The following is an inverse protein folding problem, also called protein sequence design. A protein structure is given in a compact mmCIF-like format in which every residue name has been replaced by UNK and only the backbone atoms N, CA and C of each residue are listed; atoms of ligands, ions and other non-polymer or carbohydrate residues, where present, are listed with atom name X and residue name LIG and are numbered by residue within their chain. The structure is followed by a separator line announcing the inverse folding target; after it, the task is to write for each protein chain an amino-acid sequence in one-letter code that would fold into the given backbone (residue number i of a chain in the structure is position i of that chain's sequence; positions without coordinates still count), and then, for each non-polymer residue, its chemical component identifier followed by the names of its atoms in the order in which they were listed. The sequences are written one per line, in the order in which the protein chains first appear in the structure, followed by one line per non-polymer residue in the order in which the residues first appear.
data_IF_413508970632
#
_entry.id   IF_413508970632
#
_cell.length_a   1.000
_cell.length_b   1.000
_cell.length_c   1.000
_cell.angle_alpha   90.00
_cell.angle_beta   90.00
_cell.angle_gamma   90.00
#
_symmetry.space_group_name_H-M   'P 1'
#
loop_
_entity.id
_entity.type
_entity.pdbx_description
1 polymer ?
#
# COMPACT_ATOMS: atom_id res chain seq x y z
N UNK A 1 8.91 -23.73 10.63
CA UNK A 1 7.25 -23.49 10.75
C UNK A 1 7.42 -21.92 10.18
N UNK A 2 6.82 -21.50 9.20
CA UNK A 2 7.03 -19.95 9.03
C UNK A 2 6.18 -18.97 10.03
N UNK A 3 6.35 -18.06 10.35
CA UNK A 3 5.75 -17.08 11.18
C UNK A 3 5.48 -15.17 10.53
N UNK A 4 4.89 -14.53 10.88
CA UNK A 4 5.35 -12.97 10.06
C UNK A 4 3.73 -12.35 10.53
N UNK A 5 4.53 -11.24 11.64
CA UNK A 5 3.66 -10.31 12.49
C UNK A 5 3.88 -8.66 11.95
N UNK A 6 2.91 -8.17 11.30
CA UNK A 6 2.66 -6.49 10.83
C UNK A 6 1.58 -6.03 11.51
N UNK A 7 2.25 -5.03 12.05
CA UNK A 7 1.05 -4.20 12.24
C UNK A 7 1.16 -3.06 11.23
N UNK A 8 0.14 -2.36 10.63
CA UNK A 8 0.12 -1.18 9.93
C UNK A 8 -0.66 0.00 10.78
N UNK A 9 -0.22 1.11 10.14
CA UNK A 9 -0.77 2.75 10.37
C UNK A 9 -1.07 3.21 9.47
N UNK A 10 -2.23 3.19 8.91
CA UNK A 10 -2.48 4.19 7.90
C UNK A 10 -4.22 4.24 7.53
N UNK A 11 -4.14 3.88 6.08
CA UNK A 11 -5.91 4.18 5.79
C UNK A 11 -6.44 3.45 4.83
N UNK A 12 -7.10 3.89 3.58
CA UNK A 12 -7.85 3.08 3.04
C UNK A 12 -6.97 2.29 1.63
N UNK A 13 -5.81 3.00 1.65
CA UNK A 13 -4.67 2.78 0.67
C UNK A 13 -3.87 1.62 1.17
N UNK A 14 -3.57 1.51 2.72
CA UNK A 14 -2.70 0.65 3.31
C UNK A 14 -3.86 -0.37 3.36
N UNK A 15 -4.88 -0.27 3.31
CA UNK A 15 -6.25 -1.31 3.29
C UNK A 15 -6.28 -2.29 2.26
N UNK A 16 -5.82 -1.13 0.79
CA UNK A 16 -5.88 -1.88 -0.14
C UNK A 16 -4.59 -3.08 -0.13
N UNK A 17 -3.58 -3.04 0.29
CA UNK A 17 -2.77 -3.94 0.24
C UNK A 17 -2.90 -5.10 1.36
N UNK A 18 -3.57 -4.60 2.69
CA UNK A 18 -4.15 -5.60 3.72
C UNK A 18 -5.21 -6.35 3.10
N UNK A 19 -6.01 -5.97 2.42
CA UNK A 19 -7.20 -7.27 2.51
C UNK A 19 -6.74 -8.68 1.64
N UNK A 20 -5.64 -8.77 1.05
CA UNK A 20 -5.44 -9.99 0.65
C UNK A 20 -4.36 -10.42 0.91
N UNK A 21 -3.65 -9.78 2.09
CA UNK A 21 -2.41 -10.18 2.29
C UNK A 21 -2.58 -11.44 3.37
N UNK A 22 -2.79 -11.80 4.05
CA UNK A 22 -3.15 -12.77 4.94
C UNK A 22 -3.41 -14.33 4.19
N UNK A 23 -4.17 -14.50 2.66
CA UNK A 23 -4.36 -15.53 2.30
C UNK A 23 -3.14 -15.17 1.28
N UNK A 24 -2.15 -14.24 0.66
CA UNK A 24 -1.23 -14.70 0.21
C UNK A 24 -0.11 -14.95 1.00
N UNK A 25 0.18 -14.76 2.39
CA UNK A 25 1.26 -15.51 3.27
C UNK A 25 0.94 -16.63 3.39
N UNK A 26 -0.47 -17.08 3.82
CA UNK A 26 -1.11 -18.52 4.15
C UNK A 26 -0.59 -19.52 2.84
N UNK A 27 -0.80 -19.07 1.85
CA UNK A 27 -0.75 -19.68 0.66
C UNK A 27 0.81 -20.19 0.45
N UNK A 28 1.78 -19.29 0.25
CA UNK A 28 2.92 -19.28 0.46
C UNK A 28 3.68 -20.03 1.93
N UNK A 29 3.21 -20.79 2.69
CA UNK A 29 3.78 -21.46 3.47
C UNK A 29 3.71 -20.92 5.01
N UNK A 30 3.10 -19.81 5.19
CA UNK A 30 3.01 -19.19 6.03
C UNK A 30 1.58 -19.88 7.19
N UNK A 31 2.27 -20.19 8.15
CA UNK A 31 1.30 -20.69 9.43
C UNK A 31 1.12 -20.39 10.92
N UNK A 32 1.87 -19.53 10.95
CA UNK A 32 1.18 -18.06 11.98
C UNK A 32 1.79 -16.77 11.57
N UNK A 33 0.32 -15.91 10.88
CA UNK A 33 0.57 -14.84 10.45
C UNK A 33 -0.88 -13.95 11.14
N UNK A 34 -0.22 -12.90 11.64
CA UNK A 34 -0.91 -11.75 12.72
C UNK A 34 -0.80 -10.51 11.80
N UNK A 35 -1.79 -9.89 10.92
CA UNK A 35 -2.16 -8.92 10.53
C UNK A 35 -2.68 -7.64 11.95
N UNK A 36 -2.25 -6.53 12.02
CA UNK A 36 -2.72 -5.24 12.73
C UNK A 36 -3.20 -4.53 12.10
N UNK A 37 -4.01 -3.92 12.12
CA UNK A 37 -4.09 -2.29 11.18
C UNK A 37 -4.54 -1.60 12.23
N UNK A 38 -4.34 -0.15 12.33
CA UNK A 38 -4.89 1.12 12.69
C UNK A 38 -5.39 1.62 11.63
N UNK A 39 -6.89 1.62 10.88
CA UNK A 39 -7.20 1.99 9.87
C UNK A 39 -8.17 3.65 10.89
N UNK A 40 -7.61 4.30 9.87
CA UNK A 40 -8.44 5.89 9.85
C UNK A 40 -8.68 6.21 8.61
N UNK A 41 -10.08 6.69 8.12
CA UNK A 41 -10.30 6.89 7.17
C UNK A 41 -9.51 8.09 6.21
N UNK A 42 -9.08 8.49 5.23
CA UNK A 42 -8.03 9.63 4.11
C UNK A 42 -7.00 9.64 5.87
N UNK A 43 -6.90 9.10 6.59
CA UNK A 43 -5.49 9.70 7.59
C UNK A 43 -4.19 9.94 7.14
N UNK A 44 -3.31 11.07 7.63
CA UNK A 44 -2.07 11.42 6.99
C UNK A 44 -1.26 11.00 8.53
N UNK A 45 0.12 11.53 8.55
CA UNK A 45 0.93 10.84 10.15
C UNK A 45 0.83 11.89 10.94
N UNK A 46 0.27 13.01 10.51
CA UNK A 46 -0.31 14.70 11.40
C UNK A 46 -1.42 14.18 12.55
N UNK A 47 -2.63 13.51 11.85
CA UNK A 47 -3.72 12.84 11.90
C UNK A 47 -3.54 11.57 13.33
N UNK A 48 -2.80 10.86 12.65
CA UNK A 48 -1.85 9.54 13.28
C UNK A 48 -1.89 10.20 14.93
N UNK A 49 -0.95 11.12 14.86
CA UNK A 49 -0.21 11.72 15.79
C UNK A 49 -0.95 12.61 16.98
N UNK A 50 -2.39 13.31 16.45
CA UNK A 50 -3.40 13.70 17.08
C UNK A 50 -3.92 12.55 17.68
N UNK A 51 -4.35 11.53 17.90
CA UNK A 51 -4.88 10.73 18.23
C UNK A 51 -4.53 10.36 19.24
N UNK A 52 -3.10 10.35 19.47
CA UNK A 52 -2.35 9.80 20.48
C UNK A 52 -1.88 10.94 21.55
N UNK A 53 -2.06 12.00 21.19
CA UNK A 53 -1.90 13.38 22.00
C UNK A 53 -3.13 13.65 22.80
N UNK A 54 -3.05 13.73 24.06
CA UNK A 54 -3.65 13.72 24.89
C UNK A 54 -4.54 15.18 25.06
N UNK A 55 -3.94 16.61 24.35
CA UNK A 55 -4.20 17.89 24.62
C UNK A 55 -4.95 18.25 23.37
N UNK A 56 -5.70 17.11 22.73
CA UNK A 56 -6.64 17.12 20.84
C UNK A 56 -7.98 16.51 21.59
N UNK A 57 -8.66 16.90 21.35
CA UNK A 57 -10.29 16.75 21.02
C UNK A 57 -10.40 16.11 19.78
N UNK A 58 -10.09 14.75 19.78
CA UNK A 58 -10.11 14.47 18.35
C UNK A 58 -11.79 13.71 18.16
N UNK A 59 -12.20 14.20 16.25
CA UNK A 59 -13.18 13.57 15.99
C UNK A 59 -12.97 12.20 14.86
N UNK A 60 -11.65 11.89 14.92
CA UNK A 60 -11.48 10.96 14.09
C UNK A 60 -12.03 9.60 14.35
N UNK A 61 -12.71 9.08 13.02
CA UNK A 61 -13.07 7.48 13.50
C UNK A 61 -12.00 6.74 13.17
N UNK A 62 -11.04 6.84 13.82
CA UNK A 62 -9.79 5.45 13.65
C UNK A 62 -10.37 3.98 14.49
N UNK A 63 -9.87 3.20 14.33
CA UNK A 63 -10.56 1.82 14.29
C UNK A 63 -8.73 0.82 14.61
N UNK A 64 -8.79 -0.35 15.42
CA UNK A 64 -7.68 -0.88 15.18
C UNK A 64 -8.53 -2.59 14.81
N UNK A 65 -8.50 -2.75 13.86
CA UNK A 65 -9.25 -4.43 12.99
C UNK A 65 -7.28 -5.04 13.23
N UNK A 66 -8.01 -6.88 13.72
CA UNK A 66 -6.48 -7.58 13.76
C UNK A 66 -7.27 -8.78 13.03
N UNK A 67 -6.25 -9.44 12.28
CA UNK A 67 -6.19 -11.21 11.79
C UNK A 67 -5.50 -11.74 12.81
N UNK A 68 -5.95 -12.60 12.94
CA UNK A 68 -5.44 -13.47 13.37
C UNK A 68 -4.94 -14.80 13.01
N UNK A 69 -4.17 -15.33 11.91
CA UNK A 69 -4.69 -16.57 11.75
C UNK A 69 -5.95 -17.02 10.65
N UNK A 70 -6.14 -16.12 9.97
CA UNK A 70 -7.39 -15.84 9.23
C UNK A 70 -8.71 -15.75 10.00
N UNK A 71 -8.41 -15.50 11.49
CA UNK A 71 -9.85 -15.04 11.76
C UNK A 71 -9.61 -13.54 12.12
N UNK A 72 -10.37 -12.95 11.90
CA UNK A 72 -10.74 -11.24 11.91
C UNK A 72 -11.43 -11.40 13.69
N UNK A 73 -10.72 -10.69 14.35
CA UNK A 73 -10.66 -10.45 15.60
C UNK A 73 -11.96 -8.54 15.68
N UNK A 74 -12.62 -8.94 16.91
CA UNK A 74 -13.02 -8.06 17.06
C UNK A 74 -12.95 -6.50 17.35
N UNK A 75 -13.20 -5.27 16.07
CA UNK A 75 -12.91 -4.46 15.90
C UNK A 75 -12.82 -3.54 17.34
N UNK A 76 -11.26 -2.57 17.84
CA UNK A 76 -11.64 -2.06 18.51
C UNK A 76 -11.30 -0.40 17.95
N UNK A 77 -12.79 0.37 18.78
CA UNK A 77 -12.67 1.94 18.32
C UNK A 77 -13.05 3.03 19.64
N UNK A 78 -12.78 4.29 19.41
CA UNK A 78 -13.06 4.97 20.32
C UNK A 78 -14.43 5.32 21.31
N UNK A 79 -15.19 4.19 20.52
CA UNK A 79 -16.72 3.58 21.62
C UNK A 79 -16.62 2.83 22.36
N UNK A 80 -15.40 1.61 22.20
CA UNK A 80 -14.75 0.88 23.13
C UNK A 80 -13.89 1.37 23.79
N UNK A 81 -12.72 1.97 23.69
CA UNK A 81 -11.70 2.40 24.37
C UNK A 81 -11.23 3.99 23.92
N UNK A 82 -10.58 4.90 24.92
CA UNK A 82 -10.11 5.78 24.13
C UNK A 82 -9.18 5.77 23.41
N UNK A 83 -8.86 6.95 22.30
CA UNK A 83 -7.98 6.42 21.31
C UNK A 83 -6.46 6.45 21.41
N UNK A 84 -6.09 7.24 21.99
CA UNK A 84 -4.88 6.84 22.38
C UNK A 84 -4.24 5.39 23.10
N UNK A 85 -5.10 4.78 24.06
CA UNK A 85 -5.29 3.83 24.53
C UNK A 85 -5.26 2.68 23.57
N UNK A 86 -6.40 2.42 22.43
CA UNK A 86 -6.07 1.75 21.52
C UNK A 86 -5.15 1.94 20.53
N UNK A 87 -4.23 2.71 20.69
CA UNK A 87 -3.30 2.95 20.23
C UNK A 87 -1.88 1.66 20.55
N UNK A 88 -1.64 2.32 22.03
CA UNK A 88 -1.14 1.49 22.93
C UNK A 88 -1.50 0.05 22.44
N UNK A 89 -2.43 -0.26 22.42
CA UNK A 89 -3.20 -1.36 22.77
C UNK A 89 -2.49 -2.26 21.17
N UNK A 90 -2.92 -1.35 20.43
CA UNK A 90 -2.20 -1.96 18.76
C UNK A 90 -1.02 -2.06 18.52
N UNK A 91 0.10 -1.40 19.48
CA UNK A 91 1.94 -1.23 19.07
C UNK A 91 1.73 -2.59 20.16
N UNK A 92 1.52 -2.52 21.41
CA UNK A 92 1.28 -3.72 22.41
C UNK A 92 0.96 -5.11 22.74
N UNK A 93 0.15 -5.55 21.31
CA UNK A 93 -0.53 -6.51 21.13
C UNK A 93 0.11 -7.75 21.24
N UNK A 94 1.01 -7.83 20.19
CA UNK A 94 2.46 -8.72 19.76
C UNK A 94 3.69 -8.14 19.65
N UNK A 95 4.25 -9.10 19.78
CA UNK A 95 5.78 -8.99 19.53
C UNK A 95 5.90 -8.83 17.94
N UNK A 96 5.50 -7.87 17.24
CA UNK A 96 5.62 -7.18 16.01
C UNK A 96 7.05 -7.45 15.08
N UNK A 97 6.99 -8.47 14.05
CA UNK A 97 8.24 -8.07 13.09
C UNK A 97 8.36 -7.10 12.60
N UNK A 98 7.26 -6.61 11.83
CA UNK A 98 7.48 -4.91 11.20
C UNK A 98 6.15 -3.89 11.95
N UNK A 99 6.25 -2.83 11.75
CA UNK A 99 5.47 -2.23 11.66
C UNK A 99 5.46 -1.22 9.98
N UNK A 100 4.31 -1.25 9.61
CA UNK A 100 4.24 -0.39 8.50
C UNK A 100 3.23 1.17 8.49
N UNK A 101 4.41 1.91 8.45
CA UNK A 101 3.56 3.18 8.34
C UNK A 101 3.15 4.07 6.63
N UNK A 102 2.27 4.13 6.55
CA UNK A 102 1.59 5.22 5.40
C UNK A 102 1.21 6.42 5.72
N UNK A 103 1.22 7.80 4.94
CA UNK A 103 0.59 9.07 5.01
C UNK A 103 -0.77 9.21 3.90
N UNK A 104 -1.10 10.35 4.04
CA UNK A 104 -2.65 10.23 3.80
C UNK A 104 -2.29 10.43 1.86
N UNK A 105 -3.21 10.31 1.23
CA UNK A 105 -3.03 10.60 -0.63
C UNK A 105 -2.83 11.74 -0.64
N UNK A 106 -3.81 12.85 -0.17
CA UNK A 106 -4.41 14.62 -0.57
C UNK A 106 -2.96 15.27 -0.28
N UNK A 107 -2.00 15.07 0.05
CA UNK A 107 -1.34 15.98 0.32
C UNK A 107 0.32 15.59 0.48
N UNK A 108 0.46 14.13 0.07
CA UNK A 108 1.53 12.96 0.13
C UNK A 108 2.97 13.34 -0.09
N UNK A 109 2.75 14.84 -1.43
CA UNK A 109 3.68 15.38 -2.20
C UNK A 109 3.91 16.48 -1.42
N UNK A 110 3.42 16.88 -0.06
CA UNK A 110 3.42 18.25 0.58
C UNK A 110 4.74 17.99 2.29
N UNK A 111 5.94 18.19 1.97
CA UNK A 111 7.21 18.52 3.40
C UNK A 111 6.28 18.66 4.55
N UNK A 112 5.41 19.77 4.85
CA UNK A 112 4.88 20.37 5.54
C UNK A 112 4.28 19.53 6.27
N UNK A 113 3.14 18.61 5.51
CA UNK A 113 2.17 17.66 6.94
C UNK A 113 2.99 16.10 6.99
N UNK A 114 4.52 15.95 7.29
CA UNK A 114 4.91 15.40 7.98
C UNK A 114 5.47 15.56 9.28
N UNK A 115 5.57 17.19 9.77
CA UNK A 115 5.91 17.66 11.17
C UNK A 115 5.67 16.75 12.35
N UNK A 116 4.62 15.84 12.55
CA UNK A 116 5.11 14.80 13.47
C UNK A 116 5.81 13.38 13.10
N UNK A 117 6.18 13.35 12.40
CA UNK A 117 6.66 11.80 12.23
C UNK A 117 7.76 11.27 12.90
N UNK A 118 8.50 12.47 13.73
CA UNK A 118 9.19 11.49 15.03
C UNK A 118 8.59 11.61 15.98
N UNK A 119 7.94 12.49 15.83
CA UNK A 119 7.24 11.92 17.48
C UNK A 119 5.76 11.38 17.53
N UNK A 120 5.41 10.64 16.34
CA UNK A 120 4.51 9.73 16.35
C UNK A 120 5.50 7.77 15.92
N UNK A 121 6.91 8.14 15.59
CA UNK A 121 7.76 6.98 15.45
C UNK A 121 8.00 6.73 16.76
N UNK A 122 8.72 7.89 18.25
CA UNK A 122 8.95 7.55 19.25
C UNK A 122 7.60 6.98 19.72
N UNK A 123 6.57 7.46 19.74
CA UNK A 123 5.38 6.93 20.32
C UNK A 123 5.22 5.41 20.50
N UNK A 124 5.36 4.76 18.76
CA UNK A 124 5.32 3.54 18.84
C UNK A 124 6.26 3.05 19.39
N UNK A 125 7.85 3.54 19.66
CA UNK A 125 8.77 2.68 20.32
C UNK A 125 8.88 2.58 21.43
N UNK A 126 8.02 3.76 22.20
CA UNK A 126 7.70 3.48 23.48
C UNK A 126 7.23 2.77 24.15
N UNK A 127 6.12 2.03 23.34
CA UNK A 127 5.24 0.83 23.54
C UNK A 127 5.62 -0.02 23.02
N UNK A 128 6.24 -0.21 22.12
CA UNK A 128 6.56 -1.91 21.31
C UNK A 128 7.14 -2.66 22.10
N UNK A 129 6.55 -4.11 22.02
CA UNK A 129 7.29 -5.39 22.85
C UNK A 129 8.56 -5.74 22.48
N UNK A 130 9.38 -5.73 21.34
CA UNK A 130 10.45 -6.11 20.57
C UNK A 130 11.41 -4.90 20.43
N UNK A 131 12.24 -4.33 20.39
CA UNK A 131 14.09 -4.10 20.12
C UNK A 131 14.04 -4.70 18.29
N UNK A 132 13.52 -5.63 17.80
CA UNK A 132 14.13 -6.43 16.45
C UNK A 132 13.19 -5.46 15.58
N UNK A 133 11.48 -4.92 16.13
CA UNK A 133 10.52 -4.52 15.21
C UNK A 133 11.33 -3.67 13.83
N UNK A 134 11.00 -3.95 12.92
CA UNK A 134 11.51 -3.03 11.70
C UNK A 134 10.29 -2.26 11.27
N UNK A 135 10.88 -1.17 11.50
CA UNK A 135 9.96 0.09 10.37
C UNK A 135 9.52 0.00 9.49
N UNK A 136 8.96 0.60 8.53
CA UNK A 136 8.97 0.35 7.13
C UNK A 136 7.97 1.29 6.47
N UNK A 137 8.51 2.40 5.33
CA UNK A 137 6.90 2.89 4.60
C UNK A 137 6.65 2.51 3.80
N UNK A 138 5.16 2.88 3.69
CA UNK A 138 4.68 2.15 2.23
C UNK A 138 4.70 3.80 1.04
N UNK A 139 5.52 4.25 0.01
CA UNK A 139 5.26 4.64 -0.74
C UNK A 139 4.25 4.90 -1.51
N UNK A 140 3.19 5.74 -0.98
CA UNK A 140 2.22 5.60 -2.27
C UNK A 140 2.14 7.02 -3.15
N UNK A 141 0.61 6.61 -3.47
CA UNK A 141 0.41 7.78 -4.94
C UNK A 141 -0.38 9.13 -4.39
N UNK A 142 -0.33 9.81 -4.80
CA UNK A 142 -1.62 11.03 -4.88
C UNK A 142 -2.73 10.93 -4.92
N UNK A 143 -3.56 10.91 -4.21
CA UNK A 143 -4.81 10.90 -5.11
C UNK A 143 -5.73 12.21 -5.83
N UNK A 144 -6.14 12.41 -6.61
CA UNK A 144 -6.51 13.31 -7.45
C UNK A 144 -8.06 13.38 -8.05
N UNK A 145 -8.56 13.99 -7.53
CA UNK A 145 -10.10 14.12 -7.21
C UNK A 145 -10.94 13.94 -8.85
N UNK A 146 -10.13 14.45 -10.07
CA UNK A 146 -10.47 14.89 -11.61
C UNK A 146 -9.75 14.68 -12.41
N UNK A 147 -8.70 13.49 -12.39
CA UNK A 147 -8.03 13.06 -13.52
C UNK A 147 -7.65 11.44 -13.44
N UNK A 148 -8.20 11.28 -14.15
CA UNK A 148 -8.11 9.57 -14.80
C UNK A 148 -6.77 9.45 -15.53
N UNK A 149 -5.92 8.88 -14.43
CA UNK A 149 -3.85 9.02 -14.98
C UNK A 149 -3.23 8.61 -13.89
N UNK A 150 -3.69 8.59 -12.49
CA UNK A 150 -2.79 8.67 -11.08
C UNK A 150 -1.82 9.99 -10.84
N UNK A 151 -0.86 10.17 -10.38
CA UNK A 151 0.37 11.29 -10.29
C UNK A 151 1.03 11.25 -11.62
N UNK A 152 0.94 12.62 -11.58
CA UNK A 152 1.98 13.01 -12.89
C UNK A 152 3.44 12.62 -12.38
N UNK A 153 3.99 12.65 -13.78
CA UNK A 153 5.48 12.76 -13.37
C UNK A 153 6.54 13.44 -12.40
N UNK A 154 6.06 14.53 -12.46
CA UNK A 154 6.08 15.62 -11.35
C UNK A 154 5.53 15.07 -9.82
N UNK A 155 4.81 14.92 -9.81
CA UNK A 155 4.18 14.36 -8.43
C UNK A 155 4.58 12.78 -7.99
N UNK A 156 5.02 12.58 -8.63
CA UNK A 156 5.57 11.31 -8.63
C UNK A 156 7.21 11.59 -8.10
N UNK A 157 7.75 12.59 -8.61
CA UNK A 157 8.89 13.01 -8.21
C UNK A 157 9.33 13.75 -6.79
N UNK A 158 8.27 14.28 -6.34
CA UNK A 158 7.50 14.79 -5.07
C UNK A 158 7.73 14.20 -4.12
N UNK A 159 7.03 13.15 -4.59
CA UNK A 159 6.81 11.83 -3.64
C UNK A 159 7.84 11.26 -3.10
N UNK A 160 9.14 11.17 -4.35
CA UNK A 160 10.24 10.57 -3.96
C UNK A 160 10.99 10.98 -3.38
N UNK A 161 10.68 12.51 -3.63
CA UNK A 161 11.97 13.35 -2.73
C UNK A 161 11.47 13.21 -1.51
N UNK A 162 10.09 13.11 -0.54
CA UNK A 162 9.75 13.58 0.16
C UNK A 162 10.37 12.04 1.16
N UNK A 163 9.90 11.28 0.05
CA UNK A 163 10.60 9.67 0.86
C UNK A 163 12.20 9.50 1.29
N UNK A 164 12.89 9.88 0.21
CA UNK A 164 14.42 10.35 0.58
C UNK A 164 14.86 11.12 1.54
N UNK A 165 14.32 12.29 1.28
CA UNK A 165 14.48 13.63 1.79
C UNK A 165 14.11 13.78 3.32
N UNK A 166 12.84 13.32 3.80
CA UNK A 166 12.03 13.17 4.95
C UNK A 166 12.09 12.05 5.59
N UNK A 167 11.40 10.69 5.05
CA UNK A 167 11.53 9.48 5.41
C UNK A 167 12.85 8.76 5.55
N UNK A 168 13.40 8.53 4.76
CA UNK A 168 14.80 7.99 4.80
C UNK A 168 15.62 8.74 5.80
N UNK A 169 15.32 9.93 6.19
CA UNK A 169 16.41 10.92 7.09
C UNK A 169 15.95 10.32 8.79
N UNK A 170 14.83 9.89 8.72
CA UNK A 170 14.50 9.11 10.21
C UNK A 170 15.48 7.40 10.41
N UNK A 171 16.52 7.50 11.43
CA UNK A 171 17.67 5.93 11.04
C UNK A 171 16.35 5.00 12.13
N UNK A 172 15.03 5.53 12.15
CA UNK A 172 14.15 4.20 12.31
C UNK A 172 13.29 3.04 11.33
N UNK A 173 13.34 4.16 10.37
CA UNK A 173 12.79 3.25 9.00
C UNK A 173 14.60 2.40 8.56
N UNK A 174 13.94 0.73 8.32
CA UNK A 174 14.90 -0.10 7.70
C UNK A 174 14.47 0.08 6.15
N UNK A 175 13.58 0.36 5.83
CA UNK A 175 13.14 0.47 3.77
C UNK A 175 11.71 1.14 3.76
N UNK A 176 11.83 0.57 2.63
CA UNK A 176 10.19 1.35 2.02
C UNK A 176 9.56 0.44 1.38
N UNK A 177 8.24 0.29 0.90
CA UNK A 177 7.92 -0.45 0.22
C UNK A 177 7.48 0.65 -0.74
N UNK A 178 7.79 0.00 -2.16
CA UNK A 178 7.81 0.66 -3.85
C UNK A 178 6.22 0.79 -4.51
N UNK A 179 5.16 1.10 -3.35
CA UNK A 179 3.80 0.66 -3.90
C UNK A 179 3.46 1.99 -5.00
N UNK A 180 4.01 2.81 -4.49
CA UNK A 180 3.52 4.23 -6.07
C UNK A 180 4.63 4.07 -7.44
N UNK A 181 5.93 3.26 -6.88
CA UNK A 181 6.56 3.31 -8.25
C UNK A 181 6.02 1.51 -9.12
N UNK A 182 5.42 0.56 -7.97
CA UNK A 182 5.03 -0.63 -8.99
C UNK A 182 3.54 -0.03 -9.56
N UNK A 183 3.01 0.73 -9.27
CA UNK A 183 1.82 1.58 -9.73
C UNK A 183 2.15 1.82 -11.21
N UNK A 184 3.08 3.04 -11.01
CA UNK A 184 3.68 3.59 -12.37
C UNK A 184 4.43 2.54 -13.24
N UNK A 185 4.93 1.62 -12.73
CA UNK A 185 5.38 0.49 -13.54
C UNK A 185 4.16 -0.19 -14.11
N UNK A 186 3.44 -0.56 -14.06
CA UNK A 186 2.04 -0.92 -14.29
C UNK A 186 1.22 0.13 -15.62
N UNK A 187 1.24 1.04 -14.89
CA UNK A 187 0.76 1.86 -15.90
C UNK A 187 1.23 2.69 -16.90
N UNK A 188 2.80 2.06 -16.63
CA UNK A 188 3.61 2.29 -18.53
C UNK A 188 3.30 0.80 -19.16
N UNK A 189 2.54 0.07 -19.11
CA UNK A 189 2.76 -1.36 -19.91
C UNK A 189 0.52 -0.79 -20.99
N UNK A 190 0.27 -1.72 -21.22
CA UNK A 190 -1.05 -1.69 -21.97
C UNK A 190 -2.09 -1.79 -21.23
N UNK A 191 -1.99 -1.91 -19.77
CA UNK A 191 -2.47 -1.69 -18.53
C UNK A 191 -2.81 0.03 -18.37
N UNK A 192 -3.57 0.26 -17.83
CA UNK A 192 -3.88 1.87 -17.61
C UNK A 192 -4.35 1.93 -15.84
N UNK A 193 -4.64 2.87 -15.41
CA UNK A 193 -5.41 3.19 -14.46
C UNK A 193 -6.86 2.38 -13.91
N UNK A 194 -7.45 2.72 -15.23
CA UNK A 194 -8.60 1.90 -14.60
C UNK A 194 -9.10 0.20 -14.83
N UNK A 195 -7.85 -0.14 -15.35
CA UNK A 195 -7.47 -1.41 -14.49
C UNK A 195 -6.68 -1.95 -13.62
N UNK A 196 -6.63 -1.18 -12.77
CA UNK A 196 -5.98 -1.54 -11.56
C UNK A 196 -6.44 -0.48 -10.43
N UNK A 197 -6.95 0.22 -10.51
CA UNK A 197 -7.69 1.10 -9.94
C UNK A 197 -9.30 0.86 -9.91
N UNK A 198 -9.92 1.48 -8.75
CA UNK A 198 -11.53 1.67 -9.01
C UNK A 198 -12.22 3.33 -8.98
N UNK A 199 -11.39 3.27 -8.71
CA UNK A 199 -12.20 5.55 -8.69
C UNK A 199 -10.62 6.27 -8.48
N UNK A 200 -9.89 5.91 -9.56
CA UNK A 200 -8.51 6.75 -9.67
C UNK A 200 -8.01 6.98 -8.48
N UNK A 201 -8.31 6.84 -7.40
CA UNK A 201 -7.08 6.60 -6.49
C UNK A 201 -6.64 5.30 -5.61
N UNK A 202 -7.93 4.85 -5.19
CA UNK A 202 -7.67 3.38 -4.88
C UNK A 202 -7.52 2.50 -5.72
N UNK A 203 -7.14 1.68 -5.42
CA UNK A 203 -6.81 0.09 -6.21
C UNK A 203 -8.23 -0.84 -6.38
N UNK A 204 -8.10 -1.38 -7.58
CA UNK A 204 -9.13 -2.24 -7.79
C UNK A 204 -9.61 -3.47 -7.05
N UNK A 205 -10.48 -3.90 -7.03
CA UNK A 205 -10.97 -5.38 -5.70
C UNK A 205 -10.41 -6.54 -6.22
N UNK A 206 -9.68 -6.63 -7.42
CA UNK A 206 -9.09 -7.90 -7.76
C UNK A 206 -7.73 -7.55 -8.17
N UNK A 207 -7.47 -6.91 -8.88
CA UNK A 207 -6.32 -7.25 -9.75
C UNK A 207 -5.03 -5.96 -8.84
N UNK A 208 -5.31 -4.91 -8.68
CA UNK A 208 -4.75 -3.70 -8.10
C UNK A 208 -4.69 -4.10 -6.22
N UNK A 209 -5.40 -4.40 -5.95
CA UNK A 209 -5.10 -4.88 -4.39
C UNK A 209 -4.05 -6.32 -4.19
N UNK A 210 -4.49 -7.34 -5.17
CA UNK A 210 -3.64 -8.18 -5.18
C UNK A 210 -2.11 -8.27 -5.62
N UNK A 211 -2.18 -7.29 -6.37
CA UNK A 211 -0.55 -6.67 -6.55
C UNK A 211 0.38 -6.06 -5.59
N UNK A 212 -0.64 -5.01 -4.75
CA UNK A 212 0.24 -4.56 -3.52
C UNK A 212 -0.06 -5.57 -2.52
N UNK A 213 -0.82 -6.69 -2.56
CA UNK A 213 -0.49 -7.81 -1.28
C UNK A 213 0.96 -9.11 -1.77
N UNK A 214 1.01 -8.59 -3.05
CA UNK A 214 2.24 -9.37 -3.67
C UNK A 214 3.54 -8.77 -3.33
N UNK A 215 3.82 -7.34 -3.84
CA UNK A 215 4.29 -6.41 -3.47
C UNK A 215 4.70 -6.58 -2.28
N UNK A 216 4.09 -6.63 -0.68
CA UNK A 216 4.26 -6.42 0.37
C UNK A 216 4.77 -7.52 0.96
N UNK A 217 4.21 -9.36 0.14
CA UNK A 217 4.58 -10.26 0.53
C UNK A 217 6.31 -10.26 -0.04
N UNK A 218 6.41 -9.95 -0.97
CA UNK A 218 8.00 -10.16 -1.46
C UNK A 218 8.90 -9.23 -0.91
N UNK A 219 8.45 -8.23 -0.74
CA UNK A 219 9.27 -7.11 -0.09
C UNK A 219 9.55 -7.74 1.65
N UNK A 220 8.51 -7.91 2.39
CA UNK A 220 8.70 -8.17 3.79
C UNK A 220 9.33 -9.00 4.53
N UNK A 221 9.33 -10.47 3.02
CA UNK A 221 9.32 -12.06 3.11
C UNK A 221 10.55 -12.32 2.66
N UNK A 222 11.29 -11.61 1.43
CA UNK A 222 12.10 -12.08 0.58
C UNK A 222 11.68 -13.13 -0.24
N UNK A 223 10.20 -13.74 -0.31
CA UNK A 223 9.86 -14.83 -0.31
C UNK A 223 9.76 -14.10 -2.33
N UNK A 224 9.03 -15.31 -3.19
CA UNK A 224 8.52 -14.92 -4.90
C UNK A 224 7.50 -14.76 -4.90
N UNK A 225 7.12 -14.57 -5.91
CA UNK A 225 5.65 -14.50 -6.33
C UNK A 225 5.17 -15.72 -6.35
N UNK A 226 5.87 -16.49 -7.23
CA UNK A 226 5.90 -18.22 -7.65
C UNK A 226 5.50 -18.64 -6.40
N UNK A 227 5.65 -18.49 -5.26
CA UNK A 227 5.37 -19.35 -3.98
C UNK A 227 4.04 -19.32 -3.47
N UNK A 228 3.14 -17.96 -4.15
CA UNK A 228 2.56 -17.47 -3.64
C UNK A 228 0.87 -18.65 -4.45
N UNK A 229 0.04 -19.27 -3.95
CA UNK A 229 -0.84 -20.07 -5.01
C UNK A 229 -2.24 -19.55 -5.00
N UNK A 230 -2.34 -18.55 -3.98
CA UNK A 230 -4.10 -18.13 -4.28
C UNK A 230 -3.54 -16.54 -4.77
N UNK A 231 -4.77 -16.83 -5.21
CA UNK A 231 -5.37 -15.73 -6.05
C UNK A 231 -7.16 -15.60 -5.57
N UNK A 232 -7.49 -14.33 -5.52
CA UNK A 232 -8.82 -13.94 -5.12
C UNK A 232 -10.02 -13.53 -6.07
N UNK A 233 -10.65 -14.18 -5.86
CA UNK A 233 -11.97 -14.69 -6.47
C UNK A 233 -13.42 -13.99 -5.97
N UNK A 234 -14.45 -13.73 -6.59
CA UNK A 234 -15.93 -13.09 -6.00
C UNK A 234 -15.84 -13.50 -4.75
N UNK A 235 -16.24 -14.60 -4.55
CA UNK A 235 -16.27 -15.98 -3.17
C UNK A 235 -15.15 -14.52 -1.79
N UNK A 236 -14.40 -13.95 -2.19
CA UNK A 236 -13.27 -13.94 -1.11
C UNK A 236 -14.07 -12.26 -0.99
N UNK A 237 -14.46 -11.72 -1.79
CA UNK A 237 -15.05 -10.09 -1.41
C UNK A 237 -15.68 -10.08 -0.70
N UNK A 238 -15.78 -9.30 0.16
CA UNK A 238 -17.61 -8.74 1.46
C UNK A 238 -18.35 -7.97 0.68
N UNK A 239 -19.68 -8.15 0.84
CA UNK A 239 -20.78 -8.24 0.25
C UNK A 239 -20.51 -6.40 0.09
N UNK A 240 -20.51 -5.92 1.56
CA UNK A 240 -20.69 -4.50 1.09
C UNK A 240 -19.89 -3.69 0.61
N UNK A 241 -18.65 -4.29 -0.01
CA UNK A 241 -17.77 -3.55 -1.62
C UNK A 241 -18.49 -4.14 -2.45
N UNK A 242 -19.23 -5.26 -2.83
CA UNK A 242 -20.04 -5.61 -4.32
C UNK A 242 -21.03 -4.51 -4.50
N UNK A 243 -21.38 -4.27 -3.53
CA UNK A 243 -22.57 -3.00 -3.58
C UNK A 243 -22.53 -1.71 -4.20
N UNK A 244 -20.88 -1.19 -3.82
CA UNK A 244 -20.28 -0.15 -4.31
C UNK A 244 -19.49 -0.17 -6.16
N UNK A 245 -18.56 -1.14 -5.64
CA UNK A 245 -17.96 -1.32 -6.34
C UNK A 245 -17.72 -2.57 -7.34
N UNK A 246 -16.74 -2.86 -8.47
CA UNK A 246 -17.33 -3.89 -9.41
C UNK A 246 -16.11 -5.12 -9.05
N UNK A 247 -16.31 -6.12 -8.71
CA UNK A 247 -14.88 -7.40 -8.75
C UNK A 247 -14.38 -7.43 -10.52
N UNK A 248 -13.10 -7.09 -10.61
CA UNK A 248 -12.30 -6.65 -11.41
C UNK A 248 -11.39 -8.48 -11.97
N UNK A 249 -11.68 -9.16 -11.09
CA UNK A 249 -11.18 -10.11 -11.13
C UNK A 249 -9.59 -10.29 -11.06
N UNK A 250 -8.73 -11.20 -11.08
CA UNK A 250 -7.28 -11.43 -11.46
C UNK A 250 -7.10 -12.32 -12.60
N UNK A 251 -6.90 -11.71 -13.80
CA UNK A 251 -6.55 -12.49 -15.22
C UNK A 251 -5.49 -12.82 -15.09
N UNK A 252 -5.06 -14.34 -15.48
CA UNK A 252 -3.53 -15.05 -15.88
C UNK A 252 -2.84 -14.18 -16.59
N UNK A 253 -3.22 -13.54 -17.77
CA UNK A 253 -2.69 -12.63 -18.59
C UNK A 253 -2.26 -11.87 -18.08
N UNK A 254 -2.14 -10.75 -16.88
CA UNK A 254 -2.27 -9.64 -16.47
C UNK A 254 -0.95 -9.86 -15.34
N UNK A 255 -0.89 -11.34 -15.01
CA UNK A 255 0.27 -12.01 -13.92
C UNK A 255 1.69 -11.65 -14.86
N UNK A 256 2.00 -11.53 -15.78
CA UNK A 256 3.52 -11.37 -16.28
C UNK A 256 3.64 -9.71 -15.87
N UNK A 257 2.83 -9.08 -16.31
CA UNK A 257 2.95 -7.16 -16.09
C UNK A 257 2.91 -7.46 -14.38
N UNK A 258 2.19 -7.74 -13.81
CA UNK A 258 2.21 -7.18 -11.97
C UNK A 258 3.44 -7.65 -11.37
N UNK A 259 3.99 -9.03 -11.85
CA UNK A 259 4.90 -9.33 -11.79
C UNK A 259 6.62 -8.57 -12.22
N UNK A 260 6.50 -8.70 -13.58
CA UNK A 260 7.14 -7.33 -13.91
C UNK A 260 7.36 -6.06 -13.09
N UNK A 261 6.34 -5.89 -12.88
CA UNK A 261 6.00 -4.58 -12.34
C UNK A 261 6.78 -4.34 -11.00
N UNK A 262 6.43 -5.64 -10.10
CA UNK A 262 6.93 -6.08 -8.86
C UNK A 262 8.22 -5.53 -8.77
N UNK A 263 8.94 -6.29 -9.30
CA UNK A 263 10.44 -6.92 -9.85
C UNK A 263 11.03 -5.52 -9.68
N UNK A 264 10.88 -4.31 -10.69
CA UNK A 264 11.47 -3.76 -11.43
C UNK A 264 11.40 -2.32 -10.39
N UNK A 265 10.04 -2.83 -9.28
CA UNK A 265 9.78 -1.55 -8.48
C UNK A 265 10.64 -2.01 -7.03
N UNK A 266 10.85 -3.21 -7.17
CA UNK A 266 12.12 -3.72 -6.12
C UNK A 266 13.36 -3.41 -6.29
N UNK A 267 14.27 -3.39 -7.50
CA UNK A 267 15.30 -3.16 -7.87
C UNK A 267 15.53 -1.86 -7.68
N UNK A 268 14.26 -0.89 -8.56
CA UNK A 268 14.34 0.25 -8.83
C UNK A 268 13.25 1.13 -7.83
N UNK A 269 13.38 1.70 -6.72
CA UNK A 269 11.73 1.79 -5.61
C UNK A 269 11.60 3.13 -5.86
N UNK A 270 12.41 4.09 -6.54
CA UNK A 270 12.15 5.53 -7.05
C UNK A 270 12.39 5.53 -8.09
N UNK A 271 12.50 4.70 -9.48
CA UNK A 271 12.58 5.26 -11.05
C UNK A 271 11.25 4.44 -11.51
N UNK A 272 10.88 4.76 -12.59
CA UNK A 272 9.52 4.51 -13.08
C UNK A 272 10.27 3.50 -14.41
N UNK A 273 10.48 2.21 -14.02
CA UNK A 273 10.55 1.67 -15.11
C UNK A 273 9.33 0.95 -16.23
N UNK A 274 9.48 1.37 -17.29
CA UNK A 274 8.45 1.59 -18.24
C UNK A 274 8.50 -0.24 -18.20
N UNK A 275 7.39 -0.74 -18.73
CA UNK A 275 7.00 -2.16 -19.14
C UNK A 275 7.09 -2.47 -20.55
N UNK A 276 7.21 -3.84 -21.06
CA UNK A 276 7.73 -4.65 -21.99
C UNK A 276 6.72 -4.15 -22.51
N UNK A 277 5.31 -4.80 -21.85
CA UNK A 277 4.19 -5.08 -22.11
C UNK A 277 3.33 -3.94 -22.91
N UNK A 278 3.70 -3.32 -23.77
CA UNK A 278 3.16 -1.80 -24.10
C UNK A 278 2.38 -2.44 -25.33
N UNK A 279 2.06 -3.28 -25.65
CA UNK A 279 0.79 -3.41 -26.58
C UNK A 279 0.28 -5.11 -26.27
N UNK A 280 -0.82 -5.60 -26.10
CA UNK A 280 -1.87 -6.17 -26.51
C UNK A 280 -1.30 -6.81 -27.76
N UNK A 281 -1.10 -8.27 -27.83
CA UNK A 281 -0.36 -8.81 -29.07
C UNK A 281 -1.68 -8.70 -30.00
N UNK A 282 -2.14 -7.89 -30.82
CA UNK A 282 -3.44 -8.01 -31.67
C UNK A 282 -3.12 -9.25 -32.38
N UNK A 283 -3.52 -10.60 -32.33
CA UNK A 283 -4.62 -11.24 -32.80
C UNK A 283 -5.46 -10.64 -31.83
N UNK A 284 -6.65 -10.00 -32.95
CA UNK A 284 -8.42 -9.72 -32.57
C UNK A 284 -7.87 -8.44 -31.62
N UNK A 285 -8.39 -6.94 -31.98
CA UNK A 285 -9.10 -6.14 -31.92
C UNK A 285 -9.06 -4.66 -32.87
N UNK A 286 -9.67 -4.57 -33.71
CA UNK A 286 -9.42 -2.97 -34.33
C UNK A 286 -10.28 -2.08 -33.55
N UNK A 287 -9.39 -1.48 -32.86
CA UNK A 287 -9.66 0.48 -32.88
C UNK A 287 -7.68 0.46 -32.49
N UNK A 288 -7.70 1.61 -33.20
CA UNK A 288 -5.80 1.92 -33.08
C UNK A 288 -5.72 3.43 -32.42
N UNK A 289 -5.65 3.32 -30.65
CA UNK A 289 -5.40 4.79 -30.07
C UNK A 289 -3.80 4.63 -30.14
N UNK A 290 -3.03 5.60 -30.72
CA UNK A 290 -1.91 5.39 -30.57
C UNK A 290 -0.77 5.65 -29.22
N UNK A 291 -0.12 5.24 -29.17
CA UNK A 291 0.56 4.66 -27.50
C UNK A 291 1.45 5.12 -27.15
N UNK A 292 2.29 5.90 -28.46
CA UNK A 292 3.10 6.67 -28.45
C UNK A 292 3.04 8.38 -27.68
N UNK A 293 2.05 8.71 -27.28
CA UNK A 293 1.56 9.76 -27.14
C UNK A 293 1.79 9.41 -25.21
N UNK A 294 1.65 8.37 -25.15
CA UNK A 294 1.54 7.94 -23.05
C UNK A 294 2.96 8.11 -22.77
N UNK A 295 3.27 7.48 -23.79
CA UNK A 295 5.18 7.18 -23.68
C UNK A 295 5.86 8.39 -23.50
N UNK A 296 5.82 9.56 -23.67
CA UNK A 296 6.10 10.95 -24.36
C UNK A 296 5.87 11.64 -22.51
N UNK A 297 4.44 11.37 -22.31
CA UNK A 297 4.37 11.91 -21.05
C UNK A 297 4.76 11.49 -19.62
N UNK A 298 5.50 10.21 -19.80
CA UNK A 298 6.03 9.15 -18.71
C UNK A 298 7.80 8.80 -18.34
N UNK A 299 8.47 9.41 -19.74
CA UNK A 299 9.56 9.24 -20.16
C UNK A 299 10.14 11.16 -20.38
N UNK A 300 10.94 11.70 -19.11
CA UNK A 300 11.08 13.43 -19.47
C UNK A 300 12.64 12.50 -19.74
N UNK A 301 13.08 12.58 -21.17
CA UNK A 301 14.69 13.30 -20.97
C UNK A 301 14.28 13.59 -22.75
N UNK A 302 14.05 14.75 -22.97
CA UNK A 302 15.17 14.97 -23.94
C UNK A 302 16.91 15.12 -24.17
N UNK A 303 17.76 14.01 -24.92
CA UNK A 303 18.76 13.98 -25.39
C UNK A 303 18.82 14.59 -26.84
N UNK A 304 19.48 15.85 -26.82
CA UNK A 304 19.78 16.60 -28.27
C UNK A 304 19.11 17.22 -29.31
#
# INVERSE_FOLDING_TARGET
MKSIKILTFGNSYSNDAYEWLYPIFKSAGYSDVVLGHVLNGGCNINNHYSNIDTDTENDFGAAYCEIYNGKRLPELNREKMPLRDMYVHAVSAHEWDYVVIQHGPKHVEKRDTYSHLRDFLDFIKAHLKSDKTKFLYQMIWKYNDNVAGGSTAAVYEDIVDITKNIILSEPEFSGVIPAATMRQNIMSSYLCDKDISRDYGHMSLGLGRYALGLLWYTYISGGKIEDVSYVPTLADVRPALLEKYKFDGVSPEYMPIVKEAIENALEKPYTITPSRFVSLDKADTADGGDINERIAAVGGEQVE
#
